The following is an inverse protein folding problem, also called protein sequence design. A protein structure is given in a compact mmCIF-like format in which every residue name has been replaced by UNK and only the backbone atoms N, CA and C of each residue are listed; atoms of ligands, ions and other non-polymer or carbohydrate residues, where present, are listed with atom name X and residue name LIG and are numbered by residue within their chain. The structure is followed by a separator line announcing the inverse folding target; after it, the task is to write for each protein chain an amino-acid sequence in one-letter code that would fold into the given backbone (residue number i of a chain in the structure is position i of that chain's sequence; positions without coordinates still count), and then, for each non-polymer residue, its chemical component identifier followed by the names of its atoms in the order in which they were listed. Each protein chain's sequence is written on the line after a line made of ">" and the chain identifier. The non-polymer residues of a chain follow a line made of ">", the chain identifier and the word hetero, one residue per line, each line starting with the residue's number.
data_IF_541412775065
#
_entry.id   IF_541412775065
#
_cell.length_a   1.000
_cell.length_b   1.000
_cell.length_c   1.000
_cell.angle_alpha   90.00
_cell.angle_beta   90.00
_cell.angle_gamma   90.00
#
_symmetry.space_group_name_H-M   'P 1'
#
loop_
_entity.id
_entity.type
_entity.pdbx_description
1 polymer ?
#
# COMPACT_ATOMS: atom_id res chain seq x y z
N UNK A 1 -7.18 5.00 -7.97
CA UNK A 1 -6.47 4.84 -9.26
C UNK A 1 -7.09 3.32 -9.88
N UNK A 2 -7.29 2.24 -9.31
CA UNK A 2 -7.80 1.61 -9.60
C UNK A 2 -9.18 1.19 -10.49
N UNK A 3 -10.07 1.54 -9.78
CA UNK A 3 -11.65 2.02 -11.05
C UNK A 3 -11.31 2.95 -11.98
N UNK A 4 -10.74 3.32 -12.03
CA UNK A 4 -10.08 5.22 -12.98
C UNK A 4 -9.59 4.15 -14.39
N UNK A 5 -8.98 2.97 -13.71
CA UNK A 5 -8.08 2.43 -15.09
C UNK A 5 -8.64 1.19 -15.33
N UNK A 6 -9.84 0.94 -14.71
CA UNK A 6 -10.71 -0.44 -15.27
C UNK A 6 -11.63 0.33 -15.94
N UNK A 7 -11.95 1.17 -15.63
CA UNK A 7 -12.97 2.39 -16.76
C UNK A 7 -12.34 3.05 -18.34
N UNK A 8 -11.07 2.61 -18.33
CA UNK A 8 -10.12 3.39 -18.78
C UNK A 8 -9.71 5.04 -19.01
N UNK A 9 -10.16 5.41 -17.92
CA UNK A 9 -9.87 7.09 -17.25
C UNK A 9 -8.53 7.15 -16.82
N UNK A 10 -8.13 8.07 -17.09
CA UNK A 10 -7.05 8.71 -16.93
C UNK A 10 -7.32 9.11 -14.80
N UNK A 11 -5.90 8.20 -14.35
CA UNK A 11 -5.79 8.69 -12.96
C UNK A 11 -4.83 10.01 -12.44
N UNK A 12 -5.46 10.43 -11.89
CA UNK A 12 -4.36 11.77 -11.59
C UNK A 12 -3.92 12.05 -10.15
N UNK A 13 -2.39 11.96 -10.42
CA UNK A 13 -1.44 11.58 -9.46
C UNK A 13 -1.11 13.55 -9.02
N UNK A 14 -1.27 13.36 -7.73
CA UNK A 14 -1.30 14.75 -7.39
C UNK A 14 0.67 15.03 -7.47
N UNK A 15 0.44 16.41 -7.85
CA UNK A 15 2.53 16.50 -7.58
C UNK A 15 2.95 15.84 -8.95
N UNK A 16 4.43 15.55 -8.86
CA UNK A 16 4.73 15.02 -9.97
C UNK A 16 4.82 13.47 -9.00
N UNK A 17 4.47 13.10 -8.96
CA UNK A 17 4.40 11.58 -8.19
C UNK A 17 5.15 11.28 -7.17
N UNK A 18 6.89 11.65 -6.85
CA UNK A 18 7.67 10.83 -5.94
C UNK A 18 7.48 11.19 -4.44
N UNK A 19 6.19 11.57 -4.22
CA UNK A 19 5.82 11.33 -2.93
C UNK A 19 5.91 9.91 -2.93
N UNK A 20 6.25 9.05 -1.26
CA UNK A 20 6.48 8.05 -1.17
C UNK A 20 5.41 7.54 0.32
N UNK A 21 4.75 6.39 -0.08
CA UNK A 21 3.97 5.96 1.11
C UNK A 21 5.02 4.54 1.45
N UNK A 22 5.09 3.80 2.81
CA UNK A 22 4.51 2.81 3.25
C UNK A 22 3.38 2.01 3.25
N UNK A 23 2.83 1.54 1.86
CA UNK A 23 1.75 0.65 1.57
C UNK A 23 1.54 -0.40 2.78
N UNK A 24 0.53 -0.45 3.40
CA UNK A 24 0.40 -1.63 4.25
C UNK A 24 -0.33 -2.64 4.13
N UNK A 25 -0.15 -3.63 3.69
CA UNK A 25 -1.49 -4.70 3.54
C UNK A 25 -2.59 -4.70 4.41
N UNK A 26 -3.08 -5.27 4.28
CA UNK A 26 -4.90 -5.37 5.21
C UNK A 26 -4.39 -6.32 5.90
N UNK A 27 -3.42 -7.85 5.35
CA UNK A 27 -3.05 -8.39 6.12
C UNK A 27 -1.98 -8.83 7.55
N UNK A 28 -1.17 -7.71 6.93
CA UNK A 28 0.03 -7.12 7.89
C UNK A 28 -0.57 -6.22 8.99
N UNK A 29 -1.77 -6.16 8.82
CA UNK A 29 -2.34 -4.95 9.83
C UNK A 29 -3.05 -6.20 10.80
N UNK A 30 -3.35 -6.93 10.20
CA UNK A 30 -4.47 -8.48 10.97
C UNK A 30 -3.85 -8.97 11.56
N UNK A 31 -2.41 -9.32 11.61
CA UNK A 31 -1.45 -9.95 12.09
C UNK A 31 -0.89 -9.17 12.95
N UNK A 32 -0.59 -7.57 13.46
CA UNK A 32 -0.22 -6.93 14.07
C UNK A 32 -1.52 -6.70 15.51
N UNK A 33 -2.55 -6.70 14.64
CA UNK A 33 -3.72 -6.28 15.95
C UNK A 33 -3.99 -8.11 16.85
N UNK A 34 -3.97 -9.17 16.08
CA UNK A 34 -3.62 -10.32 16.70
C UNK A 34 -2.72 -10.51 17.64
N UNK A 35 -1.44 -10.25 17.69
CA UNK A 35 -0.09 -10.09 18.09
C UNK A 35 -0.08 -9.11 19.37
N UNK A 36 -0.81 -8.03 19.26
CA UNK A 36 -1.08 -7.17 20.15
C UNK A 36 -2.25 -6.91 21.25
N UNK A 37 -3.10 -8.05 20.54
CA UNK A 37 -4.23 -8.82 21.45
C UNK A 37 -4.02 -10.33 22.39
N UNK A 38 -3.16 -10.89 21.62
CA UNK A 38 -2.20 -11.91 22.56
C UNK A 38 -1.24 -12.15 23.21
N UNK A 39 -0.50 -10.79 23.07
CA UNK A 39 1.07 -10.90 23.99
C UNK A 39 0.53 -11.25 25.09
N UNK A 40 1.87 -12.16 25.61
CA UNK A 40 2.17 -12.13 27.12
C UNK A 40 3.59 -11.59 27.71
N UNK A 41 3.88 -10.78 26.96
CA UNK A 41 4.82 -10.11 26.98
C UNK A 41 4.74 -8.54 27.53
N UNK A 42 5.01 -8.20 28.86
CA UNK A 42 4.67 -7.14 30.01
C UNK A 42 5.03 -5.54 29.44
N UNK A 43 6.40 -6.09 29.11
CA UNK A 43 6.97 -5.04 28.21
C UNK A 43 6.38 -4.85 26.66
N UNK A 44 5.98 -5.30 26.45
CA UNK A 44 5.02 -5.23 25.04
C UNK A 44 3.74 -4.18 25.17
N UNK A 45 3.03 -4.63 26.55
CA UNK A 45 1.55 -3.46 27.23
C UNK A 45 2.11 -2.13 26.81
N UNK A 46 1.06 -1.58 26.95
CA UNK A 46 0.80 0.43 26.97
C UNK A 46 1.91 1.00 26.14
N UNK A 47 2.28 0.47 24.83
CA UNK A 47 3.21 0.84 24.00
C UNK A 47 2.46 1.49 22.72
N UNK A 48 3.04 2.44 22.12
CA UNK A 48 2.34 2.80 20.27
C UNK A 48 3.67 1.74 19.68
N UNK A 49 3.17 1.60 18.55
CA UNK A 49 3.69 0.85 17.68
C UNK A 49 3.50 1.33 16.39
N UNK A 50 4.58 1.45 15.13
CA UNK A 50 4.40 1.82 13.63
C UNK A 50 3.63 0.18 13.13
N UNK A 51 2.31 0.08 12.21
CA UNK A 51 1.80 -0.91 11.65
C UNK A 51 2.28 -0.48 10.30
N UNK A 52 3.16 -1.31 9.97
CA UNK A 52 3.72 -1.25 8.75
C UNK A 52 4.37 -2.24 8.10
N UNK A 53 5.02 -2.30 6.64
CA UNK A 53 6.12 -3.25 6.02
C UNK A 53 7.16 -2.90 6.32
N UNK A 54 7.81 -1.68 5.78
CA UNK A 54 8.92 -0.86 6.14
C UNK A 54 9.64 -1.00 4.69
N UNK A 55 8.83 -0.54 3.93
CA UNK A 55 9.53 -0.21 2.50
C UNK A 55 8.78 1.28 1.63
N UNK A 56 9.41 1.63 0.58
CA UNK A 56 8.75 3.19 0.13
C UNK A 56 8.65 2.83 -1.15
N UNK A 57 7.20 3.36 -1.35
CA UNK A 57 7.05 2.89 -2.80
C UNK A 57 6.09 4.74 -3.23
N UNK A 58 6.80 5.62 -3.86
CA UNK A 58 6.17 6.07 -4.95
C UNK A 58 4.58 6.43 -5.41
N UNK A 59 3.78 7.40 -5.79
CA UNK A 59 3.11 7.23 -6.40
C UNK A 59 2.84 6.77 -8.12
N UNK A 60 4.24 7.43 -8.49
CA UNK A 60 4.57 6.58 -9.67
C UNK A 60 5.10 5.23 -9.79
N UNK A 61 5.63 4.74 -9.23
CA UNK A 61 5.49 3.51 -8.82
C UNK A 61 4.41 2.79 -8.49
N UNK A 62 3.58 3.27 -7.58
CA UNK A 62 1.78 2.45 -7.66
C UNK A 62 1.18 2.43 -9.17
N UNK A 63 0.77 3.19 -9.38
CA UNK A 63 0.32 3.19 -10.96
C UNK A 63 1.01 2.54 -11.45
N UNK A 64 2.17 2.20 -11.81
CA UNK A 64 2.86 1.35 -12.92
C UNK A 64 2.18 -0.09 -12.85
N UNK A 65 2.49 -0.32 -11.39
CA UNK A 65 2.36 -1.73 -10.82
C UNK A 65 1.01 -2.00 -11.17
N UNK A 66 -0.18 -0.92 -10.17
CA UNK A 66 -1.69 -1.00 -11.14
C UNK A 66 -1.54 -1.43 -12.41
N UNK A 67 -1.12 -0.98 -13.52
CA UNK A 67 -1.26 -0.94 -14.84
C UNK A 67 -0.62 -2.30 -15.32
N UNK A 68 0.29 -2.75 -14.81
CA UNK A 68 1.12 -3.97 -14.84
C UNK A 68 -0.16 -5.43 -14.80
N UNK A 69 -0.65 -4.84 -13.41
CA UNK A 69 -1.11 -6.04 -12.63
C UNK A 69 -2.70 -6.12 -13.47
N UNK A 70 -3.49 -4.91 -13.70
CA UNK A 70 -4.55 -5.11 -14.18
C UNK A 70 -4.40 -5.23 -15.79
N UNK A 71 -3.62 -5.08 -16.63
CA UNK A 71 -3.58 -5.35 -17.66
C UNK A 71 -3.30 -6.80 -17.92
N UNK A 72 -2.78 -7.69 -17.15
CA UNK A 72 -2.88 -9.36 -17.34
C UNK A 72 -4.37 -9.59 -17.37
N UNK A 73 -5.56 -8.72 -16.87
CA UNK A 73 -6.98 -8.58 -17.46
C UNK A 73 -7.35 -7.98 -18.83
N UNK A 74 -6.67 -6.74 -18.60
CA UNK A 74 -7.45 -5.83 -20.00
C UNK A 74 -6.10 -5.32 -20.01
N UNK A 75 -5.33 -5.71 -21.15
CA UNK A 75 -4.01 -5.14 -21.68
C UNK A 75 -4.50 -3.54 -22.14
N UNK A 76 -5.74 -3.14 -22.53
CA UNK A 76 -5.83 -1.77 -22.70
C UNK A 76 -5.29 -0.60 -22.12
N UNK A 77 -5.68 -1.28 -20.46
CA UNK A 77 -5.36 -0.54 -19.45
C UNK A 77 -3.98 -0.30 -19.38
N UNK A 78 -3.00 -0.78 -20.04
CA UNK A 78 -1.29 -0.40 -19.76
C UNK A 78 -1.27 0.91 -21.11
N UNK A 79 -2.34 0.85 -22.11
CA UNK A 79 -1.99 2.33 -22.81
C UNK A 79 -2.85 3.70 -21.88
N UNK A 80 -3.72 3.86 -20.74
CA UNK A 80 -3.98 4.88 -20.32
C UNK A 80 -3.22 5.77 -19.43
N UNK A 81 -2.81 6.76 -20.01
CA UNK A 81 -1.71 7.91 -19.43
C UNK A 81 -2.17 8.83 -18.12
N UNK A 82 -1.81 8.49 -17.00
CA UNK A 82 -1.45 9.22 -15.99
C UNK A 82 -1.49 10.80 -16.55
N UNK A 83 -2.19 11.33 -15.47
CA UNK A 83 -2.29 12.73 -15.08
C UNK A 83 -1.91 13.41 -14.09
N UNK A 84 -1.01 14.68 -14.20
CA UNK A 84 -0.24 15.31 -12.79
C UNK A 84 -1.36 16.60 -12.72
N UNK A 85 -1.82 16.77 -11.16
CA UNK A 85 -2.65 17.59 -10.65
C UNK A 85 -1.37 18.69 -9.83
N UNK A 86 -2.37 19.56 -9.12
CA UNK A 86 -1.08 20.28 -8.34
C UNK A 86 -1.31 19.68 -7.06
N UNK A 87 0.09 19.79 -6.33
CA UNK A 87 0.14 19.25 -4.92
C UNK A 87 -1.36 19.30 -4.38
N UNK A 88 -1.41 18.60 -3.38
CA UNK A 88 -2.30 18.25 -2.24
C UNK A 88 -1.69 19.05 -1.33
N UNK A 89 -2.52 20.16 -0.79
CA UNK A 89 -2.16 20.96 0.60
C UNK A 89 -2.10 19.64 1.92
N UNK A 90 -1.06 19.97 2.64
CA UNK A 90 -1.03 19.20 4.08
C UNK A 90 -0.28 17.69 3.36
N UNK A 91 -0.22 17.51 2.24
CA UNK A 91 0.24 15.87 1.96
C UNK A 91 1.93 15.40 2.26
N UNK A 92 2.68 15.01 3.16
CA UNK A 92 3.52 14.38 4.02
C UNK A 92 4.19 13.85 2.36
N UNK A 93 5.75 14.40 2.19
CA UNK A 93 6.40 13.82 1.19
C UNK A 93 6.83 12.27 1.12
N UNK A 94 7.19 12.27 2.40
CA UNK A 94 7.64 10.77 2.47
C UNK A 94 7.69 10.34 3.83
N UNK A 95 6.32 8.79 3.79
CA UNK A 95 6.29 8.35 5.48
C UNK A 95 6.84 6.82 4.47
N UNK A 96 8.10 6.50 5.80
CA UNK A 96 8.69 5.49 5.95
C UNK A 96 8.38 4.66 7.70
N UNK A 97 8.26 3.53 8.12
CA UNK A 97 8.10 3.60 9.16
C UNK A 97 9.01 2.84 9.93
N UNK A 98 9.81 2.43 10.42
CA UNK A 98 10.15 1.55 11.28
C UNK A 98 9.39 0.76 12.04
N UNK A 99 9.69 -0.60 11.64
CA UNK A 99 8.33 -1.45 12.83
C UNK A 99 9.50 -2.24 13.75
N UNK A 100 10.91 -2.19 13.59
CA UNK A 100 11.45 -2.64 14.70
C UNK A 100 11.35 -3.07 16.04
N UNK A 101 10.39 -2.00 16.82
CA UNK A 101 10.00 -2.35 17.85
C UNK A 101 8.66 -3.23 17.96
N UNK A 102 7.97 -3.49 17.10
CA UNK A 102 6.94 -4.38 17.07
C UNK A 102 7.79 -5.73 16.70
N UNK A 103 8.73 -5.68 15.92
CA UNK A 103 9.08 -7.10 15.27
C UNK A 103 9.99 -7.19 16.93
N UNK A 104 10.87 -6.37 17.26
CA UNK A 104 11.37 -7.09 19.10
C UNK A 104 10.28 -7.33 20.46
N UNK A 105 9.05 -6.46 20.20
CA UNK A 105 8.62 -6.46 21.11
C UNK A 105 7.61 -7.30 21.28
N UNK A 106 6.31 -7.69 19.74
CA UNK A 106 5.44 -8.11 19.76
C UNK A 106 5.40 -9.54 18.74
N UNK A 107 7.03 -9.27 18.27
CA UNK A 107 7.36 -10.65 17.28
C UNK A 107 6.66 -10.18 15.96
N UNK A 108 6.54 -8.66 15.56
CA UNK A 108 5.64 -8.35 14.55
C UNK A 108 6.53 -8.79 13.02
N UNK A 109 6.42 -9.81 12.27
CA UNK A 109 6.96 -9.93 10.93
C UNK A 109 6.19 -10.00 9.91
N UNK A 110 6.10 -8.97 9.11
CA UNK A 110 4.68 -8.64 7.91
C UNK A 110 5.53 -9.74 6.94
N UNK A 111 4.60 -10.36 6.04
CA UNK A 111 4.58 -11.14 4.86
C UNK A 111 4.44 -10.52 4.05
N UNK A 112 3.70 -9.74 3.64
CA UNK A 112 3.19 -9.14 2.60
C UNK A 112 3.86 -7.66 2.61
N UNK A 113 4.57 -7.76 1.13
CA UNK A 113 5.02 -6.48 0.27
C UNK A 113 4.33 -5.90 -0.30
N UNK A 114 4.68 -4.41 -0.63
CA UNK A 114 4.00 -3.89 -1.80
C UNK A 114 3.11 -4.89 -3.01
N UNK A 115 4.18 -5.14 -3.54
CA UNK A 115 3.70 -5.78 -4.80
C UNK A 115 2.88 -6.97 -4.44
N UNK A 116 3.04 -7.78 -3.50
CA UNK A 116 2.24 -8.57 -3.43
C UNK A 116 0.96 -8.51 -2.65
N UNK A 117 0.63 -7.78 -1.59
CA UNK A 117 -0.24 -7.19 -1.69
C UNK A 117 -1.11 -6.37 -2.46
N UNK A 118 -0.69 -5.78 -3.00
CA UNK A 118 -1.87 -4.84 -4.57
C UNK A 118 -1.88 -5.85 -5.59
N UNK A 119 -1.34 -6.99 -5.70
CA UNK A 119 -1.28 -7.97 -6.94
C UNK A 119 -2.77 -8.95 -6.08
N UNK A 120 -2.89 -9.24 -5.03
CA UNK A 120 -4.09 -10.01 -4.03
C UNK A 120 -5.40 -8.61 -4.30
N UNK A 121 -4.90 -7.10 -4.19
CA UNK A 121 -6.22 -6.25 -4.25
C UNK A 121 -6.59 -5.96 -5.26
N UNK A 122 -6.05 -6.18 -6.50
CA UNK A 122 -5.65 -6.32 -8.25
C UNK A 122 -7.05 -7.08 -8.51
N UNK A 123 -6.32 -8.83 -8.11
CA UNK A 123 -7.40 -9.55 -8.33
C UNK A 123 -8.77 -9.25 -7.96
N UNK A 124 -9.05 -9.08 -6.66
CA UNK A 124 -10.06 -8.55 -5.88
C UNK A 124 -10.82 -7.49 -6.53
N UNK A 125 -9.90 -6.27 -7.12
CA UNK A 125 -11.23 -5.54 -7.23
C UNK A 125 -11.15 -6.04 -9.32
N UNK A 126 -10.40 -6.53 -9.67
CA UNK A 126 -11.32 -6.92 -11.07
C UNK A 126 -12.55 -8.05 -10.95
N UNK A 127 -12.44 -8.76 -9.91
CA UNK A 127 -14.03 -9.66 -9.48
C UNK A 127 -14.72 -9.03 -9.30
N UNK A 128 -14.67 -7.88 -8.36
CA UNK A 128 -16.21 -7.57 -7.96
C UNK A 128 -16.37 -6.11 -8.61
N UNK A 129 -15.34 -5.26 -9.43
CA UNK A 129 -16.01 -4.11 -9.51
C UNK A 129 -15.97 -3.46 -11.34
N UNK A 130 -15.41 -5.34 -11.90
CA UNK A 130 -15.97 -5.20 -13.16
C UNK A 130 -17.48 -6.02 -13.50
#
# INVERSE_FOLDING_TARGET
>A
FVKKLINHEPPVINGDGEYSRDFTYVKNVIQMNLLALSTTNKDAVNQVYNTAYGERTTLNQLVAYLKEYLGAYDPTILNVQEEHGPNRLGDIPHSLASVDKAKKLLNYNPEYNMKDGLQEAVQWYWENLE
#
